data_IF_193109643751
#
_entry.id   IF_193109643751
#
_cell.length_a   1.000
_cell.length_b   1.000
_cell.length_c   1.000
_cell.angle_alpha   90.00
_cell.angle_beta   90.00
_cell.angle_gamma   90.00
#
_symmetry.space_group_name_H-M   'P 1'
#
loop_
_entity.id
_entity.type
_entity.pdbx_description
1 polymer ?
#
# COMPACT_ATOMS: atom_id res chain seq x y z
N UNK A 1 -11.34 9.86 -2.75
CA UNK A 1 -9.63 9.15 -2.89
C UNK A 1 -9.09 8.79 -4.00
N UNK A 2 -7.96 9.19 -4.42
CA UNK A 2 -7.67 9.13 -5.91
C UNK A 2 -6.52 8.00 -5.14
N UNK A 3 -6.62 6.82 -5.91
CA UNK A 3 -5.73 5.82 -5.84
C UNK A 3 -4.29 5.83 -6.25
N UNK A 4 -3.59 5.34 -6.22
CA UNK A 4 -1.73 5.53 -6.67
C UNK A 4 -1.62 4.75 -7.77
N UNK A 5 -2.08 4.98 -8.82
CA UNK A 5 -1.73 4.51 -10.09
C UNK A 5 0.24 4.42 -10.56
N UNK A 6 0.92 4.59 -9.70
CA UNK A 6 2.77 4.07 -9.83
C UNK A 6 3.16 4.13 -8.34
N UNK A 7 4.04 2.90 -8.58
CA UNK A 7 5.01 2.13 -7.80
C UNK A 7 5.46 3.30 -6.78
N UNK A 8 6.25 4.04 -7.35
CA UNK A 8 6.70 5.26 -6.97
C UNK A 8 5.69 6.65 -6.04
N UNK A 9 4.49 6.94 -6.31
CA UNK A 9 3.62 7.78 -5.52
C UNK A 9 3.11 7.12 -4.53
N UNK A 10 2.81 5.89 -4.53
CA UNK A 10 2.63 4.55 -3.63
C UNK A 10 3.81 4.81 -2.13
N UNK A 11 4.58 4.61 -2.66
CA UNK A 11 6.16 4.41 -2.28
C UNK A 11 6.21 5.61 -1.07
N UNK A 12 6.46 7.05 -2.14
CA UNK A 12 6.51 8.41 -1.65
C UNK A 12 5.12 8.57 -0.62
N UNK A 13 4.00 7.98 -0.48
CA UNK A 13 2.60 8.38 0.34
C UNK A 13 3.34 7.47 1.66
N UNK A 14 3.87 6.24 1.60
CA UNK A 14 4.09 5.37 2.78
C UNK A 14 5.39 6.28 3.41
N UNK A 15 6.06 6.64 2.37
CA UNK A 15 7.31 7.38 3.06
C UNK A 15 7.20 8.44 3.70
N UNK A 16 5.96 9.25 3.69
CA UNK A 16 5.67 10.64 4.44
C UNK A 16 4.86 10.20 5.66
N UNK A 17 4.77 9.26 5.38
CA UNK A 17 3.34 8.98 7.06
C UNK A 17 4.67 8.77 7.87
N UNK A 18 3.65 9.08 9.07
CA UNK A 18 4.98 9.02 10.45
C UNK A 18 4.57 7.80 11.02
N UNK A 19 5.96 7.28 11.16
CA UNK A 19 6.44 5.75 11.71
C UNK A 19 5.29 5.90 12.98
N UNK A 20 5.02 6.56 13.50
CA UNK A 20 4.18 6.29 14.88
C UNK A 20 2.45 5.46 14.67
N UNK A 21 2.26 5.66 13.61
CA UNK A 21 1.08 5.18 13.10
C UNK A 21 0.75 3.99 13.15
N UNK A 22 -0.29 3.84 14.25
CA UNK A 22 -0.66 2.11 14.39
C UNK A 22 -1.43 0.96 13.37
N UNK A 23 -2.29 2.05 12.36
CA UNK A 23 -2.43 1.83 10.81
C UNK A 23 -2.97 2.97 10.12
N UNK A 24 -3.01 2.61 9.20
CA UNK A 24 -3.38 3.31 7.47
C UNK A 24 -3.93 2.46 6.42
N UNK A 25 -4.22 3.05 5.61
CA UNK A 25 -4.97 2.30 4.48
C UNK A 25 -4.41 3.08 3.10
N UNK A 26 -4.17 2.47 2.50
CA UNK A 26 -3.46 2.55 0.81
C UNK A 26 -4.23 2.58 -0.39
N UNK A 27 -4.91 3.25 -0.74
CA UNK A 27 -5.66 2.55 -2.02
C UNK A 27 -4.80 2.90 -3.54
N UNK A 28 -4.65 1.80 -3.69
CA UNK A 28 -4.02 1.26 -5.23
C UNK A 28 -4.79 1.11 -5.93
N UNK A 29 -4.41 1.45 -7.44
CA UNK A 29 -5.33 1.17 -8.98
C UNK A 29 -5.02 -0.39 -9.24
N UNK A 30 -5.90 -0.49 -9.56
CA UNK A 30 -6.12 -1.92 -10.09
C UNK A 30 -4.93 -1.93 -11.45
N UNK A 31 -4.34 -1.22 -12.02
CA UNK A 31 -3.15 -0.96 -13.20
C UNK A 31 -1.95 -1.53 -12.50
N UNK A 32 -1.78 -1.72 -11.53
CA UNK A 32 -0.41 -1.63 -10.03
C UNK A 32 -0.93 -2.99 -10.28
N UNK A 33 -2.09 -4.16 -10.42
CA UNK A 33 -2.64 -5.54 -10.04
C UNK A 33 -1.48 -6.21 -10.83
N UNK A 34 -0.39 -6.10 -11.56
CA UNK A 34 0.13 -6.95 -12.15
C UNK A 34 0.32 -8.66 -12.06
N UNK A 35 -0.20 -9.24 -13.10
CA UNK A 35 -0.12 -11.18 -12.87
C UNK A 35 0.84 -11.41 -12.34
N UNK A 36 2.24 -11.08 -12.01
CA UNK A 36 3.24 -11.81 -11.37
C UNK A 36 3.47 -10.86 -10.06
N UNK A 37 2.59 -9.96 -9.66
CA UNK A 37 2.18 -9.08 -8.24
C UNK A 37 3.71 -8.39 -7.80
N UNK A 38 4.40 -7.93 -8.95
CA UNK A 38 5.67 -7.25 -8.60
C UNK A 38 5.43 -6.29 -8.33
N UNK A 39 4.60 -5.37 -8.81
CA UNK A 39 3.93 -3.65 -8.37
C UNK A 39 3.58 -3.70 -6.84
N UNK A 40 3.06 -4.18 -6.65
CA UNK A 40 2.63 -4.76 -5.46
C UNK A 40 3.41 -5.65 -4.33
N UNK A 41 4.32 -5.82 -4.65
CA UNK A 41 5.45 -6.62 -3.59
C UNK A 41 6.16 -5.29 -3.26
N UNK A 42 6.15 -4.14 -4.36
CA UNK A 42 7.44 -3.44 -3.94
C UNK A 42 6.78 -2.79 -3.01
N UNK A 43 5.47 -1.74 -3.12
CA UNK A 43 4.59 -1.54 -2.20
C UNK A 43 4.68 -1.91 -0.91
N UNK A 44 4.71 -3.46 -0.82
CA UNK A 44 4.50 -3.95 0.74
C UNK A 44 5.84 -4.09 1.25
N UNK A 45 6.47 -4.35 0.57
CA UNK A 45 7.58 -4.38 0.77
C UNK A 45 8.31 -2.77 1.74
N UNK A 46 8.19 -1.78 0.74
CA UNK A 46 8.29 -0.20 1.67
C UNK A 46 7.58 -0.34 3.01
N UNK A 47 6.16 -0.46 2.88
CA UNK A 47 5.68 -0.66 4.08
C UNK A 47 6.15 -1.47 4.83
N UNK A 48 6.76 -2.59 4.68
CA UNK A 48 7.20 -3.43 5.70
C UNK A 48 8.76 -3.09 6.62
N UNK A 49 9.40 -2.56 5.67
CA UNK A 49 10.62 -2.00 6.20
C UNK A 49 10.11 -0.34 6.97
N UNK A 50 8.99 -0.05 6.98
CA UNK A 50 8.92 1.08 7.66
C UNK A 50 8.32 0.16 8.98
N UNK A 51 7.91 -0.57 9.11
CA UNK A 51 7.64 -1.49 10.58
C UNK A 51 5.95 -1.70 10.33
N UNK A 52 5.30 -1.48 9.47
CA UNK A 52 3.81 -1.95 9.07
C UNK A 52 3.51 -3.62 8.41
N UNK A 53 2.75 -4.31 8.35
CA UNK A 53 2.64 -5.15 7.66
C UNK A 53 0.40 -5.00 7.32
N UNK A 54 0.87 -5.73 5.55
CA UNK A 54 -0.39 -5.65 5.02
C UNK A 54 -1.41 -6.33 5.93
N UNK A 55 -2.51 -6.43 6.37
CA UNK A 55 -3.65 -7.03 6.72
C UNK A 55 -4.56 -7.31 6.52
N UNK A 56 -5.31 -7.08 5.61
CA UNK A 56 -6.22 -6.99 4.27
C UNK A 56 -6.38 -5.67 3.12
N UNK A 57 -7.29 -6.58 2.03
CA UNK A 57 -7.60 -5.23 1.20
C UNK A 57 -9.19 -5.37 0.45
N UNK A 58 -9.94 -4.38 0.64
CA UNK A 58 -11.06 -4.28 0.07
C UNK A 58 -10.81 -3.62 -1.30
N UNK A 59 -11.74 -4.70 -2.45
CA UNK A 59 -11.48 -4.12 -4.18
C UNK A 59 -12.96 -3.63 -3.96
N UNK A 60 -12.56 -2.06 -4.99
CA UNK A 60 -14.20 -1.07 -4.92
C UNK A 60 -13.77 -0.77 -5.76
N UNK A 61 -14.58 -0.11 -7.33
CA UNK A 61 -14.33 0.72 -8.22
C UNK A 61 -13.11 1.07 -9.12
N UNK A 62 -12.67 -0.57 -9.50
CA UNK A 62 -11.00 -0.24 -10.37
C UNK A 62 -9.76 -0.19 -9.72
N UNK A 63 -9.81 -0.38 -8.24
CA UNK A 63 -8.55 -0.25 -6.95
C UNK A 63 -9.22 -1.33 -5.80
N UNK A 64 -7.94 -1.13 -5.05
CA UNK A 64 -7.61 -1.92 -4.11
C UNK A 64 -7.51 -1.30 -3.27
N UNK A 65 -8.08 -1.09 -1.78
CA UNK A 65 -8.07 -0.30 -0.47
C UNK A 65 -7.05 -1.16 0.31
N UNK A 66 -5.88 -1.34 0.25
CA UNK A 66 -4.53 -2.57 1.05
C UNK A 66 -5.11 -1.45 2.77
N UNK A 67 -5.46 -2.29 3.77
CA UNK A 67 -4.91 -1.64 5.27
C UNK A 67 -3.90 -2.17 5.46
N UNK A 68 -3.00 -1.65 6.23
CA UNK A 68 -1.63 -1.61 7.03
C UNK A 68 -1.95 -1.69 8.85
N UNK A 69 -1.26 -2.56 9.51
CA UNK A 69 -0.86 -1.96 10.72
C UNK A 69 0.71 -2.44 11.50
N UNK A 70 0.97 -1.71 12.10
CA UNK A 70 1.88 -1.58 12.67
C UNK A 70 2.56 -3.41 13.37
N UNK A 71 3.66 -3.32 12.86
CA UNK A 71 4.33 -4.81 13.65
C UNK A 71 3.98 -4.80 14.54
N UNK A 72 4.16 -6.20 15.70
CA UNK A 72 4.63 -6.11 17.11
C UNK A 72 5.60 -6.04 17.23
#
# INVERSE_FOLDING_TARGET
>A
MHPYSSVEGAVAAIDALDRRLREFELSVSDELQDYLGVQMAQITDRALARGWEPISFMQKNGFRRYRFKAMR
#
